data_IF_427045516831
#
_entry.id   IF_427045516831
#
_cell.length_a   1.000
_cell.length_b   1.000
_cell.length_c   1.000
_cell.angle_alpha   90.00
_cell.angle_beta   90.00
_cell.angle_gamma   90.00
#
_symmetry.space_group_name_H-M   'P 1'
#
loop_
_entity.id
_entity.type
_entity.pdbx_description
1 polymer ?
#
# COMPACT_ATOMS: atom_id res chain seq x y z
N UNK A 1 -18.61 40.12 -14.03
CA UNK A 1 -19.12 39.12 -15.46
C UNK A 1 -19.34 37.36 -14.99
N UNK A 2 -19.52 37.75 -13.42
CA UNK A 2 -19.95 36.33 -12.63
C UNK A 2 -20.80 36.45 -12.07
N UNK A 3 -21.50 37.67 -12.20
CA UNK A 3 -22.50 37.82 -11.00
C UNK A 3 -23.94 36.70 -11.26
N UNK A 4 -24.52 36.47 -12.31
CA UNK A 4 -25.32 35.95 -12.95
C UNK A 4 -24.92 34.49 -13.05
N UNK A 5 -23.37 34.01 -12.86
CA UNK A 5 -23.30 32.57 -13.38
C UNK A 5 -24.00 31.73 -12.26
N UNK A 6 -23.97 30.56 -13.01
CA UNK A 6 -24.31 29.13 -11.57
C UNK A 6 -23.27 29.09 -10.47
N UNK A 7 -23.81 29.04 -9.22
CA UNK A 7 -22.61 28.37 -8.33
C UNK A 7 -22.02 26.80 -8.70
N UNK A 8 -20.86 26.56 -8.43
CA UNK A 8 -20.56 25.18 -8.88
C UNK A 8 -21.19 23.98 -8.35
N UNK A 9 -21.96 24.07 -7.33
CA UNK A 9 -22.84 23.48 -6.70
C UNK A 9 -24.13 23.29 -7.86
N UNK A 10 -24.71 24.21 -7.95
CA UNK A 10 -26.01 24.12 -9.22
C UNK A 10 -25.37 23.80 -10.88
N UNK A 11 -24.13 23.98 -10.95
CA UNK A 11 -23.37 23.54 -12.23
C UNK A 11 -23.31 22.25 -12.22
N UNK A 12 -22.52 21.37 -11.00
CA UNK A 12 -22.52 20.31 -11.19
C UNK A 12 -23.91 18.99 -11.04
N UNK A 13 -24.54 19.53 -10.15
CA UNK A 13 -26.18 18.99 -9.93
C UNK A 13 -26.92 18.97 -10.25
N UNK A 14 -27.27 20.65 -10.74
CA UNK A 14 -28.26 20.80 -11.46
C UNK A 14 -28.20 20.64 -13.04
N UNK A 15 -27.07 21.61 -13.42
CA UNK A 15 -26.83 21.31 -15.18
C UNK A 15 -26.42 20.43 -15.76
N UNK A 16 -25.23 19.69 -14.88
CA UNK A 16 -24.55 17.87 -15.14
C UNK A 16 -25.17 17.13 -14.58
N UNK A 17 -26.40 16.98 -14.03
CA UNK A 17 -27.25 16.29 -13.60
C UNK A 17 -26.40 14.88 -12.74
N UNK A 18 -25.59 15.17 -11.81
CA UNK A 18 -24.43 14.44 -10.75
C UNK A 18 -24.00 13.80 -11.45
N UNK A 19 -23.33 13.98 -12.65
CA UNK A 19 -22.32 13.61 -13.44
C UNK A 19 -21.41 12.48 -12.91
N UNK A 20 -20.70 13.44 -12.07
CA UNK A 20 -19.55 12.64 -11.47
C UNK A 20 -19.81 11.58 -10.19
N UNK A 21 -21.04 11.81 -9.35
CA UNK A 21 -21.61 11.26 -8.16
C UNK A 21 -20.90 9.80 -7.92
N UNK A 22 -21.29 8.65 -9.25
CA UNK A 22 -21.32 7.61 -9.27
C UNK A 22 -19.88 6.92 -10.15
N UNK A 23 -19.16 8.16 -10.33
CA UNK A 23 -17.91 7.77 -11.23
C UNK A 23 -16.82 7.90 -10.41
N UNK A 24 -15.81 7.28 -10.75
CA UNK A 24 -13.90 7.40 -10.57
C UNK A 24 -13.15 8.29 -11.35
N UNK A 25 -13.24 9.98 -10.64
CA UNK A 25 -12.82 10.78 -11.49
C UNK A 25 -11.10 11.02 -11.07
N UNK A 26 -10.47 11.50 -12.14
CA UNK A 26 -9.10 11.84 -12.16
C UNK A 26 -9.32 13.59 -12.54
N UNK A 27 -8.55 14.11 -11.21
CA UNK A 27 -9.17 15.93 -11.51
C UNK A 27 -7.16 16.27 -12.08
N UNK A 28 -7.05 16.91 -12.65
CA UNK A 28 -6.13 16.98 -13.70
C UNK A 28 -5.71 18.75 -13.33
N UNK A 29 -4.83 19.31 -12.77
CA UNK A 29 -4.98 20.39 -12.80
C UNK A 29 -3.27 20.95 -12.40
N UNK A 30 -2.96 22.49 -12.77
CA UNK A 30 -1.47 22.84 -13.09
C UNK A 30 -0.87 22.78 -10.97
N UNK A 31 -2.27 23.56 -10.40
CA UNK A 31 -2.07 23.03 -8.73
C UNK A 31 -3.26 22.16 -8.11
N UNK A 32 -3.09 21.13 -8.73
CA UNK A 32 -3.89 20.30 -8.49
C UNK A 32 -4.51 20.48 -6.86
N UNK A 33 -3.61 20.57 -5.86
CA UNK A 33 -4.03 21.05 -4.31
C UNK A 33 -5.80 22.53 -4.34
N UNK A 34 -5.07 23.45 -4.95
CA UNK A 34 -6.26 24.50 -5.23
C UNK A 34 -7.77 23.55 -5.92
N UNK A 35 -7.81 22.90 -6.84
CA UNK A 35 -8.57 22.71 -7.62
C UNK A 35 -9.33 21.35 -6.79
N UNK A 36 -8.52 20.59 -6.99
CA UNK A 36 -8.61 19.38 -6.05
C UNK A 36 -10.12 18.99 -5.31
N UNK A 37 -9.76 19.85 -3.99
CA UNK A 37 -10.92 19.99 -3.10
C UNK A 37 -12.60 20.87 -3.29
N UNK A 38 -12.22 21.20 -4.40
CA UNK A 38 -13.74 21.78 -5.24
C UNK A 38 -14.28 20.68 -6.12
N UNK A 39 -13.94 19.65 -6.50
CA UNK A 39 -14.38 18.49 -7.17
C UNK A 39 -14.77 17.52 -6.38
N UNK A 40 -13.62 16.49 -5.82
CA UNK A 40 -14.32 16.05 -4.81
C UNK A 40 -15.01 15.39 -4.31
N UNK A 41 -15.88 16.48 -3.81
CA UNK A 41 -17.52 15.99 -2.61
C UNK A 41 -18.32 15.94 -4.01
N UNK A 42 -18.21 15.85 -5.02
CA UNK A 42 -19.12 15.41 -6.43
C UNK A 42 -19.30 14.43 -6.91
N UNK A 43 -17.83 13.31 -6.66
CA UNK A 43 -17.23 12.28 -7.23
C UNK A 43 -17.67 11.36 -5.70
N UNK A 44 -18.00 9.82 -6.69
CA UNK A 44 -17.56 8.60 -5.56
C UNK A 44 -16.71 8.37 -5.52
N UNK A 45 -15.32 8.67 -6.25
CA UNK A 45 -14.19 8.49 -6.03
C UNK A 45 -13.23 9.64 -6.92
N UNK A 46 -11.96 10.37 -6.48
CA UNK A 46 -11.46 11.20 -7.10
C UNK A 46 -10.18 11.11 -6.80
N UNK A 47 -9.34 11.16 -7.68
CA UNK A 47 -7.80 11.42 -7.37
C UNK A 47 -7.34 12.76 -8.25
N UNK A 48 -5.69 13.06 -7.60
CA UNK A 48 -5.31 14.39 -8.22
C UNK A 48 -4.45 13.64 -9.32
N UNK A 49 -3.71 14.64 -10.23
CA UNK A 49 -2.30 14.51 -10.91
C UNK A 49 -2.42 16.21 -11.38
N UNK A 50 -0.92 16.67 -11.01
CA UNK A 50 -0.42 18.30 -10.40
C UNK A 50 0.64 17.96 -11.77
N UNK A 51 0.05 19.09 -12.78
CA UNK A 51 1.35 19.14 -13.79
C UNK A 51 2.29 20.34 -13.41
N UNK A 52 2.23 21.56 -11.98
CA UNK A 52 3.49 21.58 -11.44
C UNK A 52 4.27 20.67 -10.93
N UNK A 53 3.97 19.55 -9.76
CA UNK A 53 4.45 18.71 -9.30
C UNK A 53 5.32 17.77 -10.43
N UNK A 54 4.65 17.54 -11.13
CA UNK A 54 5.53 16.58 -12.40
C UNK A 54 6.13 18.08 -13.06
N UNK A 55 6.25 19.14 -13.44
CA UNK A 55 6.80 19.99 -13.97
C UNK A 55 8.73 19.87 -12.94
N UNK A 56 7.96 19.66 -11.80
CA UNK A 56 9.47 19.54 -10.75
C UNK A 56 9.93 18.61 -11.01
N UNK A 57 9.73 17.28 -11.40
CA UNK A 57 10.48 16.09 -11.49
C UNK A 57 11.06 16.07 -12.72
N UNK A 58 10.20 16.25 -14.07
CA UNK A 58 10.97 16.13 -15.58
C UNK A 58 11.44 17.36 -15.41
N UNK A 59 11.48 18.60 -14.90
CA UNK A 59 12.57 20.01 -15.47
C UNK A 59 12.78 20.79 -13.93
N UNK A 60 13.58 19.63 -13.07
CA UNK A 60 14.33 20.43 -12.04
C UNK A 60 14.89 21.35 -11.83
N UNK A 61 15.52 21.82 -13.01
CA UNK A 61 16.24 22.98 -13.26
C UNK A 61 15.66 24.39 -13.67
N UNK A 62 14.22 24.39 -14.10
CA UNK A 62 13.05 25.31 -14.31
C UNK A 62 13.34 26.54 -13.22
N UNK A 63 13.23 27.99 -13.64
CA UNK A 63 13.09 28.99 -13.05
C UNK A 63 12.50 29.08 -12.24
N UNK A 64 10.86 28.67 -12.63
CA UNK A 64 9.75 28.39 -11.58
C UNK A 64 8.89 27.79 -12.17
N UNK A 65 7.60 27.00 -11.40
CA UNK A 65 7.17 26.16 -11.81
C UNK A 65 5.56 27.02 -12.06
N UNK A 66 5.33 27.82 -12.67
CA UNK A 66 4.09 28.54 -13.01
C UNK A 66 4.27 27.97 -14.37
N UNK A 67 2.57 28.07 -14.59
CA UNK A 67 1.83 27.15 -15.41
C UNK A 67 2.50 27.58 -17.26
N UNK A 68 2.87 29.39 -17.29
CA UNK A 68 3.11 29.51 -18.35
C UNK A 68 4.95 29.28 -18.45
N UNK A 69 5.40 29.27 -17.48
CA UNK A 69 6.83 28.83 -17.34
C UNK A 69 7.10 27.74 -17.59
N UNK A 70 6.73 26.84 -17.36
CA UNK A 70 6.61 25.05 -17.59
C UNK A 70 6.09 25.33 -19.13
N UNK A 71 5.13 25.82 -19.86
CA UNK A 71 4.16 25.97 -20.89
C UNK A 71 5.37 26.52 -21.96
N UNK A 72 6.52 27.79 -21.49
CA UNK A 72 7.23 27.88 -22.80
C UNK A 72 8.29 27.11 -22.46
N UNK A 73 8.94 26.44 -21.74
CA UNK A 73 10.25 25.23 -21.96
C UNK A 73 9.58 24.29 -22.58
N UNK A 74 8.35 23.64 -22.48
CA UNK A 74 7.75 22.73 -22.90
C UNK A 74 7.35 23.01 -24.51
N UNK A 75 8.07 24.04 -25.08
CA UNK A 75 6.84 24.02 -25.95
C UNK A 75 5.44 24.35 -26.47
N UNK A 76 5.03 24.50 -25.49
CA UNK A 76 3.61 24.44 -25.51
C UNK A 76 2.50 25.59 -26.49
N UNK A 77 2.36 25.28 -27.35
CA UNK A 77 1.82 26.57 -28.36
C UNK A 77 0.35 27.45 -27.43
N UNK A 78 -0.27 26.63 -26.94
CA UNK A 78 -1.44 27.48 -25.92
C UNK A 78 -0.73 28.51 -24.62
N UNK A 79 -0.62 29.87 -24.98
CA UNK A 79 -0.15 30.40 -23.54
C UNK A 79 -1.24 30.84 -22.77
N UNK A 80 -0.94 30.56 -21.39
CA UNK A 80 -2.01 31.02 -20.18
C UNK A 80 -2.08 32.55 -20.52
N UNK A 81 -3.51 33.29 -20.54
CA UNK A 81 -3.91 34.17 -20.25
C UNK A 81 -4.40 34.69 -19.43
N UNK A 82 -4.44 33.90 -17.88
CA UNK A 82 -5.37 34.21 -16.72
C UNK A 82 -6.74 34.24 -17.09
N UNK A 83 -7.03 33.40 -18.41
CA UNK A 83 -8.82 33.22 -18.38
C UNK A 83 -8.62 31.47 -17.94
N UNK A 84 -9.80 31.12 -17.00
CA UNK A 84 -9.80 29.75 -16.60
C UNK A 84 -9.38 28.80 -18.16
N UNK A 85 -11.00 29.17 -19.17
CA UNK A 85 -10.50 28.07 -20.18
C UNK A 85 -8.70 27.88 -20.76
N UNK A 86 -8.49 28.90 -20.94
CA UNK A 86 -6.69 29.29 -21.53
C UNK A 86 -6.26 28.44 -20.59
N UNK A 87 -6.12 28.43 -18.82
CA UNK A 87 -5.41 28.14 -18.44
C UNK A 87 -5.62 26.50 -18.11
N UNK A 88 -6.58 25.83 -18.14
CA UNK A 88 -7.34 24.56 -18.07
C UNK A 88 -6.88 23.74 -19.71
N UNK A 89 -6.70 24.27 -20.66
CA UNK A 89 -6.29 23.76 -21.75
C UNK A 89 -4.33 24.00 -22.10
N UNK A 90 -4.17 24.83 -21.26
CA UNK A 90 -2.51 24.52 -21.19
C UNK A 90 -1.96 23.50 -20.12
N UNK A 91 -2.72 23.83 -19.30
CA UNK A 91 -2.36 22.48 -17.99
C UNK A 91 -2.60 21.28 -19.06
N UNK A 92 -3.35 20.98 -19.81
CA UNK A 92 -4.03 19.51 -20.16
C UNK A 92 -2.80 19.56 -21.47
N UNK A 93 -2.41 20.38 -22.36
CA UNK A 93 -1.65 20.33 -22.88
C UNK A 93 0.42 19.85 -22.48
N UNK A 94 0.19 20.32 -21.54
CA UNK A 94 1.44 20.32 -20.77
C UNK A 94 1.68 18.71 -20.08
N UNK A 95 -0.05 18.18 -19.63
CA UNK A 95 0.27 16.66 -19.63
C UNK A 95 0.30 16.04 -20.31
N UNK A 96 -0.09 16.24 -21.84
CA UNK A 96 0.05 15.10 -22.90
C UNK A 96 1.66 15.35 -23.66
N UNK A 97 1.96 16.49 -22.98
CA UNK A 97 3.57 16.57 -23.30
C UNK A 97 4.42 15.59 -22.56
N UNK A 98 4.36 15.86 -20.80
CA UNK A 98 4.90 15.04 -19.92
C UNK A 98 4.61 13.45 -20.42
N UNK A 99 3.50 13.17 -21.15
CA UNK A 99 2.88 11.59 -21.24
C UNK A 99 3.60 11.58 -22.47
N UNK A 100 4.11 12.19 -23.42
CA UNK A 100 4.46 11.85 -25.04
C UNK A 100 6.21 11.82 -24.86
N UNK A 101 6.55 12.75 -24.00
CA UNK A 101 7.85 13.38 -24.29
C UNK A 101 8.45 12.11 -23.27
N UNK A 102 7.82 11.11 -22.07
CA UNK A 102 8.63 10.22 -21.33
C UNK A 102 8.26 9.13 -22.11
N UNK A 103 7.06 8.72 -22.98
CA UNK A 103 6.32 7.49 -23.06
C UNK A 103 5.71 6.50 -22.09
N UNK A 104 4.60 7.77 -20.83
CA UNK A 104 4.45 7.27 -20.01
C UNK A 104 2.51 6.77 -19.79
N UNK A 105 2.07 6.36 -19.33
CA UNK A 105 0.91 6.39 -19.94
C UNK A 105 0.18 7.06 -18.51
N UNK A 106 -1.29 7.56 -18.34
CA UNK A 106 -1.89 8.53 -17.33
C UNK A 106 -1.16 7.60 -15.95
N UNK A 107 -1.08 6.58 -15.61
CA UNK A 107 -1.30 5.62 -14.37
C UNK A 107 0.19 5.74 -13.95
N UNK A 108 0.98 5.57 -15.15
CA UNK A 108 2.23 5.86 -14.75
C UNK A 108 2.72 7.20 -14.45
N UNK A 109 2.34 8.25 -14.75
CA UNK A 109 2.56 9.67 -14.70
C UNK A 109 1.48 10.08 -12.97
N UNK A 110 0.65 9.13 -12.89
CA UNK A 110 0.36 9.17 -11.21
C UNK A 110 0.95 8.47 -10.60
N UNK A 111 1.56 7.40 -10.93
CA UNK A 111 2.77 6.70 -9.61
C UNK A 111 3.60 7.52 -9.72
N UNK A 112 4.21 8.21 -10.75
CA UNK A 112 5.11 9.34 -10.24
C UNK A 112 5.51 10.38 -10.10
N UNK A 113 3.96 11.35 -10.04
CA UNK A 113 3.79 12.34 -9.14
C UNK A 113 3.77 12.05 -7.88
N UNK A 114 3.18 10.52 -7.56
CA UNK A 114 2.98 10.30 -5.85
C UNK A 114 4.62 9.76 -5.50
N UNK A 115 4.82 9.43 -5.98
CA UNK A 115 6.46 8.34 -6.14
C UNK A 115 7.56 9.34 -5.22
N UNK A 116 8.09 8.76 -4.25
CA UNK A 116 8.66 9.50 -3.09
C UNK A 116 10.19 9.39 -3.50
N UNK A 117 11.01 10.52 -3.99
CA UNK A 117 12.23 11.12 -4.77
C UNK A 117 13.11 11.30 -3.63
N UNK A 118 13.98 10.30 -3.70
CA UNK A 118 15.01 10.04 -2.47
C UNK A 118 15.92 11.13 -2.86
N UNK A 119 15.93 12.01 -3.85
CA UNK A 119 17.00 12.98 -4.46
C UNK A 119 16.36 14.46 -4.26
N UNK A 120 14.87 14.37 -3.72
CA UNK A 120 14.36 15.70 -3.81
C UNK A 120 14.37 16.53 -2.77
N UNK A 121 15.24 17.72 -3.11
CA UNK A 121 15.59 18.51 -2.28
C UNK A 121 14.66 20.13 -1.44
N UNK A 122 14.83 20.57 -0.53
CA UNK A 122 13.86 21.24 -0.14
C UNK A 122 14.07 22.88 -0.52
N UNK A 123 12.58 22.77 -1.41
CA UNK A 123 12.95 23.66 -2.51
C UNK A 123 12.61 25.55 -1.89
N UNK A 124 12.73 25.65 -0.49
CA UNK A 124 12.44 26.66 0.28
C UNK A 124 12.78 26.82 1.69
N UNK A 125 13.15 27.73 2.37
CA UNK A 125 13.42 28.29 3.76
C UNK A 125 14.67 27.99 4.41
N UNK A 126 14.68 27.90 5.80
CA UNK A 126 16.49 27.91 5.97
C UNK A 126 17.56 26.70 5.41
N UNK A 127 16.40 25.75 4.51
CA UNK A 127 17.81 24.62 4.22
C UNK A 127 17.54 24.01 3.11
N UNK A 128 17.01 25.21 2.01
CA UNK A 128 16.63 24.88 0.83
C UNK A 128 18.26 24.34 0.68
N UNK A 129 18.08 23.78 -0.57
CA UNK A 129 19.11 22.69 -1.44
C UNK A 129 19.54 21.69 -0.72
N UNK A 130 19.11 21.60 0.71
CA UNK A 130 19.16 19.99 1.01
C UNK A 130 17.78 18.79 0.63
N UNK A 131 18.97 17.93 0.23
CA UNK A 131 17.87 16.95 0.50
C UNK A 131 16.67 16.62 1.35
N UNK A 132 15.60 16.47 1.39
CA UNK A 132 14.22 16.14 2.56
C UNK A 132 14.54 15.13 3.08
N UNK A 133 15.39 13.89 2.94
CA UNK A 133 15.66 12.49 3.61
C UNK A 133 16.76 13.31 4.55
N UNK A 134 17.61 14.53 4.68
CA UNK A 134 18.45 14.66 5.28
C UNK A 134 18.24 16.27 6.27
N UNK A 135 16.80 15.90 6.33
CA UNK A 135 16.31 17.52 7.16
C UNK A 135 16.62 17.19 8.77
N UNK A 136 17.13 18.17 9.63
CA UNK A 136 17.08 17.87 10.71
C UNK A 136 15.73 17.31 11.30
N UNK A 137 15.33 16.65 12.70
CA UNK A 137 14.44 16.33 12.85
C UNK A 137 13.16 17.09 13.60
N UNK A 138 13.70 17.99 14.09
CA UNK A 138 13.11 19.04 14.78
C UNK A 138 12.15 20.03 13.30
N UNK A 139 13.18 20.47 12.51
CA UNK A 139 13.11 21.07 11.01
C UNK A 139 11.96 20.30 10.54
N UNK A 140 11.88 19.25 10.10
CA UNK A 140 10.87 18.57 9.58
C UNK A 140 9.71 18.21 10.38
N UNK A 141 9.82 18.11 11.58
CA UNK A 141 8.28 17.80 11.95
C UNK A 141 7.70 19.17 11.94
N UNK A 142 8.50 20.54 12.10
CA UNK A 142 7.83 22.05 11.89
C UNK A 142 7.36 22.38 10.47
N UNK A 143 7.80 21.48 9.75
CA UNK A 143 7.45 21.49 8.19
C UNK A 143 5.96 20.54 8.25
N UNK A 144 5.69 19.32 8.90
CA UNK A 144 4.74 19.07 8.75
C UNK A 144 3.68 19.68 9.50
N UNK A 145 4.08 20.18 10.65
CA UNK A 145 3.08 21.25 11.53
C UNK A 145 2.10 22.30 10.67
N UNK A 146 2.96 22.73 10.16
CA UNK A 146 3.51 24.47 9.30
C UNK A 146 2.72 24.01 8.06
N UNK A 147 3.22 22.91 6.97
CA UNK A 147 3.00 22.93 5.52
C UNK A 147 1.20 22.32 5.53
N UNK A 148 1.04 21.90 4.70
CA UNK A 148 -0.51 21.78 4.55
C UNK A 148 -0.20 20.00 4.55
N UNK A 149 -1.22 18.78 4.68
CA UNK A 149 -0.97 18.06 4.55
C UNK A 149 -0.87 17.31 3.43
N UNK A 150 -0.86 18.02 2.67
CA UNK A 150 -1.03 17.94 0.92
C UNK A 150 -0.11 17.84 0.12
N UNK A 151 0.51 18.96 1.17
CA UNK A 151 1.84 19.52 0.25
C UNK A 151 2.79 18.46 -0.52
N UNK A 152 3.50 18.20 -1.26
CA UNK A 152 4.49 17.56 -1.53
C UNK A 152 5.89 17.43 -0.93
N UNK A 153 5.99 18.11 0.08
CA UNK A 153 7.18 18.20 1.18
C UNK A 153 6.66 17.44 2.01
N UNK A 154 5.44 17.99 2.90
CA UNK A 154 5.08 16.54 3.42
C UNK A 154 4.91 15.24 3.31
N UNK A 155 4.00 15.16 1.91
CA UNK A 155 4.05 13.51 1.43
C UNK A 155 5.45 13.50 1.40
N UNK A 156 6.62 13.63 0.71
CA UNK A 156 7.91 12.99 0.88
C UNK A 156 8.24 12.98 2.30
N UNK A 157 8.41 13.86 3.42
CA UNK A 157 8.57 13.31 4.41
C UNK A 157 7.71 12.48 5.13
N UNK A 158 6.24 12.19 4.89
CA UNK A 158 5.50 11.08 5.56
C UNK A 158 5.73 9.39 4.86
N UNK A 159 5.96 10.26 3.73
CA UNK A 159 6.23 8.49 2.42
C UNK A 159 7.84 8.14 2.24
N UNK A 160 8.82 8.91 3.19
CA UNK A 160 10.31 8.56 3.11
C UNK A 160 10.22 7.54 4.83
N UNK A 161 10.55 6.16 4.24
CA UNK A 161 10.91 5.09 4.84
C UNK A 161 12.10 5.78 6.59
N UNK A 162 11.37 5.38 7.57
CA UNK A 162 12.18 5.57 8.73
C UNK A 162 12.40 7.16 9.27
N UNK A 163 11.56 7.72 9.06
CA UNK A 163 11.91 9.39 9.06
C UNK A 163 11.20 9.75 10.08
N UNK A 164 9.65 10.01 9.41
CA UNK A 164 8.58 10.49 10.33
C UNK A 164 7.35 9.75 10.12
N UNK A 165 7.24 8.39 9.64
CA UNK A 165 5.95 7.24 10.27
C UNK A 165 5.35 7.77 11.47
N UNK A 166 4.65 8.08 11.27
CA UNK A 166 3.82 8.65 12.84
C UNK A 166 3.74 9.31 13.63
N UNK A 167 4.45 10.51 13.08
CA UNK A 167 4.36 11.95 13.88
C UNK A 167 3.10 12.53 13.44
N UNK A 168 2.77 12.65 14.02
CA UNK A 168 1.10 13.77 14.39
C UNK A 168 1.34 15.28 14.70
N UNK A 169 0.51 15.93 14.46
CA UNK A 169 0.54 17.29 14.54
C UNK A 169 -0.14 17.61 16.27
N UNK A 170 0.20 18.66 16.60
CA UNK A 170 -0.89 18.47 18.06
C UNK A 170 -2.58 19.12 17.24
N UNK A 171 -2.56 19.30 16.34
CA UNK A 171 -4.23 19.54 15.46
C UNK A 171 -4.54 18.04 15.16
N UNK A 172 -3.43 17.21 14.98
CA UNK A 172 -3.88 16.08 14.31
C UNK A 172 -4.14 15.38 15.80
N UNK A 173 -3.60 15.11 16.74
CA UNK A 173 -3.56 14.24 18.07
C UNK A 173 -4.84 14.89 18.63
N UNK A 174 -5.96 15.60 18.54
CA UNK A 174 -6.73 16.29 18.64
C UNK A 174 -8.18 16.34 18.02
N UNK A 175 -8.11 15.98 16.80
CA UNK A 175 -8.86 15.99 15.89
C UNK A 175 -9.28 13.78 15.93
N UNK A 176 -10.88 13.97 16.20
CA UNK A 176 -11.16 12.70 16.37
C UNK A 176 -11.36 11.63 14.90
N UNK A 177 -9.91 10.62 15.19
CA UNK A 177 -10.15 9.84 14.28
C UNK A 177 -10.83 9.04 13.66
N UNK A 178 -11.12 8.82 12.72
CA UNK A 178 -12.08 7.53 11.95
C UNK A 178 -10.94 6.76 11.88
N UNK A 179 -11.30 5.01 11.09
CA UNK A 179 -11.04 3.94 10.89
C UNK A 179 -10.65 4.22 9.78
N UNK A 180 -9.83 3.87 8.98
CA UNK A 180 -9.37 3.66 7.76
C UNK A 180 -10.53 2.84 6.76
N UNK A 181 -11.00 1.72 7.75
CA UNK A 181 -12.49 1.21 6.84
C UNK A 181 -13.25 1.02 8.09
N UNK A 182 -14.32 0.29 8.13
CA UNK A 182 -15.14 0.11 9.23
C UNK A 182 -15.49 -1.69 8.79
N UNK A 183 -16.11 -2.48 9.73
CA UNK A 183 -16.07 -3.87 9.33
C UNK A 183 -17.26 -3.74 8.99
N UNK A 184 -17.87 -4.54 7.10
CA UNK A 184 -18.91 -4.85 6.70
C UNK A 184 -19.18 -6.19 7.17
N UNK A 185 -20.29 -7.19 6.46
CA UNK A 185 -20.96 -8.27 6.59
C UNK A 185 -19.83 -8.99 5.48
N UNK A 186 -18.84 -8.69 4.70
CA UNK A 186 -17.89 -9.52 4.01
C UNK A 186 -16.99 -9.48 5.07
N UNK A 187 -16.28 -9.04 6.15
CA UNK A 187 -15.40 -9.76 7.06
C UNK A 187 -15.67 -10.16 8.10
N UNK A 188 -17.47 -10.03 8.64
CA UNK A 188 -17.77 -10.78 9.67
C UNK A 188 -18.28 -12.47 9.14
N UNK A 189 -18.53 -12.05 7.53
CA UNK A 189 -18.33 -13.78 6.95
C UNK A 189 -16.54 -15.04 6.89
N UNK A 190 -16.02 -14.07 6.71
CA UNK A 190 -14.95 -14.44 6.15
C UNK A 190 -14.28 -14.69 7.90
N UNK A 191 -14.67 -14.55 8.93
CA UNK A 191 -14.47 -14.12 10.38
C UNK A 191 -15.50 -15.94 10.38
N UNK A 192 -16.66 -15.97 10.38
CA UNK A 192 -17.44 -16.63 10.88
C UNK A 192 -16.63 -18.05 9.71
N UNK A 193 -16.33 -18.05 8.58
CA UNK A 193 -15.62 -19.53 7.60
C UNK A 193 -14.48 -19.86 8.25
N UNK A 194 -13.77 -18.66 8.91
CA UNK A 194 -12.11 -19.26 9.69
C UNK A 194 -12.31 -19.87 10.72
N UNK A 195 -13.44 -19.31 11.37
CA UNK A 195 -13.90 -20.03 12.74
C UNK A 195 -14.39 -21.52 12.76
N UNK A 196 -15.32 -21.48 11.92
CA UNK A 196 -16.28 -23.13 11.87
C UNK A 196 -15.20 -23.92 10.71
N UNK A 197 -14.46 -23.77 10.50
CA UNK A 197 -13.49 -24.35 9.38
C UNK A 197 -12.66 -24.52 10.27
N UNK A 198 -11.57 -23.94 11.10
CA UNK A 198 -10.39 -24.17 11.51
C UNK A 198 -10.78 -24.26 12.96
N UNK A 199 -12.39 -24.98 13.59
CA UNK A 199 -12.57 -24.91 15.14
C UNK A 199 -11.64 -26.20 15.67
N UNK A 200 -11.66 -26.95 14.82
CA UNK A 200 -10.69 -28.32 15.70
C UNK A 200 -9.18 -28.46 15.42
N UNK A 201 -9.04 -27.28 15.09
CA UNK A 201 -7.58 -27.08 14.40
C UNK A 201 -6.63 -26.68 15.75
N UNK A 202 -5.16 -26.74 15.35
CA UNK A 202 -4.30 -26.25 16.22
C UNK A 202 -2.98 -25.47 15.90
N UNK A 203 -2.29 -24.75 16.44
CA UNK A 203 -1.02 -24.44 16.18
C UNK A 203 0.43 -25.69 16.30
N UNK A 204 0.67 -26.02 14.99
CA UNK A 204 1.37 -27.06 15.17
C UNK A 204 2.79 -27.74 16.35
N UNK A 205 2.53 -27.89 16.61
CA UNK A 205 3.22 -28.40 18.11
C UNK A 205 2.68 -28.20 19.15
N UNK A 206 1.41 -27.54 19.57
CA UNK A 206 0.58 -26.69 20.52
C UNK A 206 -0.49 -27.03 20.86
N UNK A 207 -1.22 -26.75 21.55
CA UNK A 207 -2.67 -27.05 22.33
C UNK A 207 -3.30 -25.86 21.66
N UNK A 208 -2.76 -24.68 20.96
CA UNK A 208 -3.12 -23.31 21.08
C UNK A 208 -4.16 -23.20 20.05
N UNK A 209 -5.61 -23.05 19.73
CA UNK A 209 -6.39 -23.26 18.67
C UNK A 209 -6.07 -22.29 17.34
N UNK A 210 -5.89 -22.93 16.35
CA UNK A 210 -5.58 -22.12 15.15
C UNK A 210 -5.68 -21.12 14.44
N UNK A 211 -7.37 -20.60 15.05
CA UNK A 211 -7.70 -19.34 14.83
C UNK A 211 -7.30 -18.26 15.49
N UNK A 212 -6.07 -18.84 16.73
CA UNK A 212 -4.82 -17.41 17.01
C UNK A 212 -4.29 -17.07 15.77
N UNK A 213 -3.74 -17.79 14.99
CA UNK A 213 -2.94 -17.44 13.94
C UNK A 213 -3.95 -16.68 13.00
N UNK A 214 -4.84 -17.07 12.72
CA UNK A 214 -5.75 -15.93 11.74
C UNK A 214 -5.79 -14.86 12.08
N UNK A 215 -6.41 -14.26 13.05
CA UNK A 215 -6.53 -13.58 14.21
C UNK A 215 -5.68 -12.58 14.00
N UNK A 216 -4.05 -13.20 13.92
CA UNK A 216 -3.15 -12.43 14.60
C UNK A 216 -2.68 -12.29 12.63
N UNK A 217 -2.87 -12.80 11.65
CA UNK A 217 -1.99 -12.27 10.50
C UNK A 217 -3.39 -11.31 9.85
N UNK A 218 -4.53 -11.43 10.09
CA UNK A 218 -5.51 -10.76 10.06
C UNK A 218 -5.04 -9.13 10.62
N UNK A 219 -4.79 -9.36 11.69
CA UNK A 219 -4.57 -8.14 12.84
C UNK A 219 -2.85 -7.54 12.35
N UNK A 220 -2.27 -7.96 11.85
CA UNK A 220 -0.82 -7.11 11.14
C UNK A 220 -1.18 -6.66 9.90
N UNK A 221 -1.93 -7.41 9.16
CA UNK A 221 -2.52 -6.80 7.52
C UNK A 221 -3.64 -4.94 8.00
N UNK A 222 -4.17 -5.39 9.01
CA UNK A 222 -4.93 -4.37 9.24
C UNK A 222 -3.98 -3.36 9.78
N UNK A 223 -2.93 -3.33 10.88
CA UNK A 223 -1.76 -2.77 11.51
C UNK A 223 -0.93 -1.80 10.48
N UNK A 224 -0.97 -2.65 9.34
CA UNK A 224 0.42 -1.93 8.17
C UNK A 224 -0.73 -1.63 7.00
N UNK A 225 -2.04 -1.18 7.41
CA UNK A 225 -2.60 -0.39 6.19
C UNK A 225 -3.13 -1.22 5.08
N UNK A 226 -4.08 -2.56 5.27
CA UNK A 226 -4.71 -3.46 4.51
C UNK A 226 -5.79 -2.78 4.74
N UNK A 227 -6.65 -3.41 3.45
CA UNK A 227 -8.06 -2.99 3.21
C UNK A 227 -8.87 -4.11 3.79
N UNK A 228 -10.10 -3.74 3.95
CA UNK A 228 -11.08 -4.85 4.76
C UNK A 228 -11.26 -6.20 3.74
N UNK A 229 -10.49 -6.07 2.73
CA UNK A 229 -10.53 -7.37 1.56
C UNK A 229 -9.79 -8.37 2.16
N UNK A 230 -8.67 -7.24 2.65
CA UNK A 230 -7.12 -8.07 2.90
C UNK A 230 -6.90 -8.86 4.45
N UNK A 231 -7.85 -8.31 4.70
CA UNK A 231 -7.72 -8.47 6.50
C UNK A 231 -8.94 -9.90 6.62
N UNK A 232 -9.72 -9.49 5.56
CA UNK A 232 -10.73 -10.99 5.66
C UNK A 232 -10.14 -12.20 4.59
N UNK A 233 -9.27 -11.74 3.46
CA UNK A 233 -8.47 -13.14 2.65
C UNK A 233 -6.99 -13.53 3.90
N UNK A 234 -7.07 -12.51 4.99
CA UNK A 234 -5.76 -13.16 5.62
C UNK A 234 -6.20 -13.94 6.74
N UNK A 235 -7.72 -13.98 7.22
CA UNK A 235 -8.70 -14.55 8.08
C UNK A 235 -8.62 -16.03 7.20
N UNK A 236 -8.54 -16.13 5.81
CA UNK A 236 -9.04 -17.27 5.27
C UNK A 236 -7.83 -17.83 4.41
N UNK A 237 -6.45 -17.71 4.51
CA UNK A 237 -5.52 -17.41 3.25
C UNK A 237 -4.90 -19.54 4.21
N UNK A 238 -5.27 -19.70 4.96
CA UNK A 238 -5.23 -21.41 5.25
C UNK A 238 -6.60 -22.27 4.43
N UNK A 239 -7.60 -21.48 4.12
CA UNK A 239 -9.09 -22.37 4.14
C UNK A 239 -9.02 -23.20 3.32
N UNK A 240 -8.19 -22.96 1.97
CA UNK A 240 -8.10 -24.51 1.05
C UNK A 240 -6.80 -24.96 1.58
N UNK A 241 -6.15 -24.91 2.15
CA UNK A 241 -5.05 -25.76 2.22
C UNK A 241 -5.62 -26.79 3.42
N UNK A 242 -5.90 -26.08 4.27
CA UNK A 242 -6.10 -27.28 5.58
C UNK A 242 -7.34 -27.28 6.26
N UNK A 243 -8.37 -27.42 5.41
CA UNK A 243 -9.44 -27.70 5.83
C UNK A 243 -10.07 -28.42 4.30
N UNK A 244 -11.61 -28.80 4.18
CA UNK A 244 -12.59 -29.48 3.51
C UNK A 244 -13.00 -28.38 2.42
N UNK A 245 -12.77 -27.37 2.33
CA UNK A 245 -13.29 -26.08 1.92
C UNK A 245 -12.32 -25.73 0.77
N UNK A 246 -12.20 -26.56 -0.63
CA UNK A 246 -11.37 -26.46 -1.53
C UNK A 246 -12.20 -25.70 -2.89
N UNK A 247 -13.46 -26.07 -2.58
CA UNK A 247 -13.89 -24.76 -3.70
C UNK A 247 -14.13 -23.48 -3.61
N UNK A 248 -13.34 -22.57 -4.53
CA UNK A 248 -13.38 -21.49 -5.03
C UNK A 248 -14.34 -20.89 -5.28
N UNK A 249 -15.51 -21.52 -5.90
CA UNK A 249 -17.29 -20.90 -6.83
C UNK A 249 -17.62 -20.69 -5.49
N UNK A 250 -17.70 -21.88 -4.33
CA UNK A 250 -18.37 -21.64 -3.40
C UNK A 250 -18.29 -20.75 -2.10
N UNK A 251 -16.33 -20.79 -1.96
CA UNK A 251 -16.32 -19.87 -0.86
C UNK A 251 -15.91 -18.31 -1.55
N UNK A 252 -16.59 -17.91 -3.14
CA UNK A 252 -16.43 -16.56 -3.58
C UNK A 252 -18.07 -16.05 -3.52
N UNK A 253 -19.38 -17.24 -3.57
CA UNK A 253 -20.31 -17.40 -2.77
C UNK A 253 -20.66 -16.83 -1.44
N UNK A 254 -19.73 -17.05 -0.81
CA UNK A 254 -19.75 -16.56 0.97
C UNK A 254 -19.06 -15.80 1.39
N UNK A 255 -17.75 -15.21 0.46
CA UNK A 255 -16.85 -14.13 0.85
C UNK A 255 -16.76 -13.05 0.08
N UNK A 256 -17.15 -13.07 -0.99
CA UNK A 256 -16.67 -12.58 -2.41
C UNK A 256 -15.64 -12.60 -3.05
N UNK A 257 -15.90 -12.18 -4.56
CA UNK A 257 -14.73 -13.33 -5.23
C UNK A 257 -13.32 -12.36 -4.96
N UNK A 258 -13.22 -10.82 -4.66
CA UNK A 258 -11.94 -10.06 -4.38
C UNK A 258 -11.33 -10.79 -3.78
N UNK A 259 -11.77 -11.44 -1.96
CA UNK A 259 -11.10 -12.38 -0.97
C UNK A 259 -10.89 -13.46 -1.79
N UNK A 260 -11.20 -14.29 -2.04
CA UNK A 260 -10.64 -15.89 -2.99
C UNK A 260 -9.88 -15.20 -4.08
N UNK A 261 -9.91 -14.48 -4.95
CA UNK A 261 -8.32 -14.14 -5.39
C UNK A 261 -7.55 -14.33 -4.48
N UNK A 262 -7.07 -13.13 -3.18
CA UNK A 262 -5.75 -13.37 -2.62
C UNK A 262 -5.82 -14.57 -2.12
N UNK A 263 -6.84 -14.99 -1.24
CA UNK A 263 -6.45 -16.46 -0.49
C UNK A 263 -5.69 -17.17 -1.69
N UNK A 264 -6.56 -17.34 -2.97
CA UNK A 264 -5.69 -18.29 -4.00
C UNK A 264 -4.61 -18.02 -4.30
N UNK A 265 -3.81 -16.83 -4.44
CA UNK A 265 -2.41 -16.30 -4.40
C UNK A 265 -1.45 -16.46 -3.11
N UNK A 266 -2.16 -16.58 -2.02
CA UNK A 266 -1.38 -17.29 -0.92
C UNK A 266 -2.08 -18.97 -0.61
N UNK A 267 -2.17 -19.53 -1.40
CA UNK A 267 -2.28 -20.75 -1.64
C UNK A 267 -1.14 -21.87 -2.21
N UNK A 268 -0.33 -22.49 -1.01
CA UNK A 268 0.72 -23.36 -1.92
C UNK A 268 0.78 -24.11 -2.47
N UNK A 269 -0.85 -25.19 -1.81
CA UNK A 269 -1.38 -26.57 -2.47
C UNK A 269 -2.51 -26.63 -2.90
N UNK A 270 -3.34 -27.14 -3.78
CA UNK A 270 -4.43 -27.60 -3.98
C UNK A 270 -4.41 -28.94 -3.76
N UNK A 271 -3.50 -29.97 -3.71
CA UNK A 271 -3.93 -31.62 -3.90
C UNK A 271 -3.65 -31.84 -2.31
N UNK A 272 -4.19 -32.66 -1.88
CA UNK A 272 -3.99 -33.62 -1.27
C UNK A 272 -3.75 -35.26 -1.56
N UNK A 273 -2.45 -35.55 -1.26
CA UNK A 273 -1.36 -35.21 -0.22
C UNK A 273 -0.88 -34.30 -0.94
N UNK A 274 -0.48 -32.97 -0.15
CA UNK A 274 0.26 -31.85 -0.23
C UNK A 274 1.84 -32.75 -1.36
N UNK A 275 2.48 -32.05 -2.72
CA UNK A 275 3.26 -32.50 -3.03
C UNK A 275 4.92 -32.05 -2.27
N UNK A 276 6.12 -32.78 -2.33
CA UNK A 276 7.27 -32.82 -2.09
C UNK A 276 7.28 -31.03 -1.44
N UNK A 277 8.02 -30.92 -0.50
CA UNK A 277 8.07 -29.47 0.04
C UNK A 277 8.79 -28.62 -0.11
N UNK A 278 9.82 -29.37 -0.13
CA UNK A 278 11.50 -28.72 -1.00
C UNK A 278 10.48 -28.01 -1.81
N UNK A 279 9.87 -28.62 -3.29
CA UNK A 279 9.64 -28.21 -4.59
C UNK A 279 8.54 -27.12 -4.61
N UNK A 280 7.44 -27.07 -3.68
CA UNK A 280 6.59 -26.05 -3.29
C UNK A 280 6.89 -24.76 -3.02
N UNK A 281 7.70 -24.92 -1.85
CA UNK A 281 8.28 -23.93 -1.51
C UNK A 281 9.52 -22.85 -2.52
N UNK A 282 10.43 -23.88 -3.29
CA UNK A 282 10.86 -22.98 -4.86
C UNK A 282 10.13 -22.03 -5.53
N UNK A 283 8.57 -22.81 -6.05
CA UNK A 283 8.09 -22.71 -6.72
C UNK A 283 6.93 -21.15 -5.79
N UNK A 284 6.85 -20.95 -4.56
CA UNK A 284 6.91 -20.74 -3.96
C UNK A 284 7.47 -18.71 -3.87
N UNK A 285 8.93 -19.58 -4.07
CA UNK A 285 9.80 -17.98 -3.99
C UNK A 285 9.50 -17.56 -5.35
N UNK A 286 9.39 -18.04 -7.04
CA UNK A 286 9.04 -17.48 -8.01
C UNK A 286 7.94 -16.75 -8.09
N UNK A 287 6.55 -17.62 -7.66
CA UNK A 287 5.37 -16.71 -7.55
C UNK A 287 5.81 -15.53 -6.48
N UNK A 288 6.38 -15.44 -5.52
CA UNK A 288 6.64 -14.24 -4.16
C UNK A 288 7.12 -13.02 -5.37
N UNK A 289 8.33 -13.29 -6.26
CA UNK A 289 8.79 -13.30 -6.77
C UNK A 289 8.13 -11.91 -8.13
N UNK A 290 7.20 -12.40 -8.58
CA UNK A 290 6.12 -12.01 -9.51
C UNK A 290 5.25 -10.52 -8.67
N UNK A 291 4.61 -11.36 -7.20
CA UNK A 291 4.16 -10.59 -6.72
C UNK A 291 5.12 -9.04 -6.05
N UNK A 292 6.43 -9.14 -6.22
CA UNK A 292 6.85 -8.18 -5.76
C UNK A 292 7.61 -7.35 -6.77
N UNK A 293 7.25 -8.08 -8.03
CA UNK A 293 7.56 -7.04 -9.44
C UNK A 293 6.60 -6.12 -9.37
N UNK A 294 5.38 -6.73 -9.32
CA UNK A 294 3.65 -5.28 -9.39
C UNK A 294 3.46 -5.20 -7.84
N UNK A 295 4.31 -4.39 -6.44
CA UNK A 295 3.76 -4.50 -5.57
C UNK A 295 2.76 -3.60 -4.89
N UNK A 296 2.08 -2.67 -6.01
CA UNK A 296 0.98 -2.02 -6.08
C UNK A 296 -0.34 -2.61 -6.04
N UNK A 297 -0.34 -3.31 -6.82
CA UNK A 297 -1.10 -4.20 -7.97
C UNK A 297 -1.37 -5.69 -6.78
N UNK A 298 -0.34 -6.12 -6.07
CA UNK A 298 -1.08 -7.55 -6.01
C UNK A 298 -0.95 -7.42 -4.36
N UNK A 299 -2.67 -7.39 -4.37
CA UNK A 299 -3.10 -7.48 -3.02
C UNK A 299 -3.14 -8.49 -1.87
N UNK A 300 -1.79 -9.31 -2.44
CA UNK A 300 -1.24 -10.84 -1.55
C UNK A 300 -0.50 -10.48 -0.58
N UNK A 301 1.10 -9.66 -1.51
CA UNK A 301 1.83 -9.54 -0.50
C UNK A 301 2.16 -9.41 0.67
N UNK A 302 1.03 -8.58 1.46
CA UNK A 302 1.00 -7.95 2.20
C UNK A 302 0.18 -9.07 3.58
N UNK A 303 -1.09 -9.79 2.79
CA UNK A 303 -1.23 -10.46 3.68
C UNK A 303 0.02 -12.06 3.61
N UNK A 304 0.71 -12.31 2.34
CA UNK A 304 1.13 -13.38 2.75
C UNK A 304 2.82 -12.84 3.38
N UNK A 305 3.30 -11.65 3.43
CA UNK A 305 4.04 -11.21 4.75
C UNK A 305 3.72 -11.36 5.88
N UNK A 306 2.74 -10.94 6.09
CA UNK A 306 1.98 -11.28 7.95
C UNK A 306 2.00 -12.33 8.45
N UNK A 307 1.48 -13.50 7.20
CA UNK A 307 1.57 -15.21 7.34
C UNK A 307 3.06 -15.08 8.03
N UNK A 308 4.44 -14.74 7.08
CA UNK A 308 5.25 -15.43 7.19
C UNK A 308 6.25 -15.15 8.31
N UNK A 309 5.64 -13.86 8.92
CA UNK A 309 5.93 -13.15 10.16
C UNK A 309 5.26 -13.67 11.42
N UNK A 310 4.31 -13.68 11.59
CA UNK A 310 3.69 -14.39 12.64
C UNK A 310 4.14 -15.70 12.94
N UNK A 311 4.31 -16.51 11.84
CA UNK A 311 4.80 -17.92 11.72
C UNK A 311 7.17 -17.51 12.18
N UNK A 312 7.11 -16.84 11.79
CA UNK A 312 8.46 -16.90 12.35
C UNK A 312 8.52 -16.17 13.99
N UNK A 313 8.04 -15.16 14.59
CA UNK A 313 7.54 -14.59 15.68
C UNK A 313 7.16 -15.67 16.47
N UNK A 314 6.06 -15.92 16.04
CA UNK A 314 6.04 -17.46 16.98
C UNK A 314 7.23 -18.43 17.41
N UNK A 315 7.95 -18.66 16.13
CA UNK A 315 9.00 -19.59 16.26
C UNK A 315 10.61 -18.91 17.04
N UNK A 316 10.17 -17.88 17.16
CA UNK A 316 11.27 -17.02 17.99
C UNK A 316 11.11 -17.02 19.22
N UNK A 317 9.80 -16.91 19.73
CA UNK A 317 9.44 -16.76 21.06
C UNK A 317 9.54 -18.43 21.65
N UNK A 318 9.56 -19.26 21.00
CA UNK A 318 10.26 -20.50 21.47
C UNK A 318 11.48 -20.54 22.08
N UNK A 319 12.14 -20.39 20.86
CA UNK A 319 13.47 -19.55 21.15
C UNK A 319 13.92 -18.67 21.97
N UNK A 320 13.21 -17.83 22.93
CA UNK A 320 13.68 -16.54 23.30
C UNK A 320 13.19 -16.66 25.25
N UNK A 321 12.24 -17.68 25.21
CA UNK A 321 11.20 -17.87 26.21
C UNK A 321 11.32 -19.31 26.69
N UNK A 322 11.72 -20.39 25.59
CA UNK A 322 11.28 -21.37 26.51
C UNK A 322 12.69 -22.03 25.85
N UNK A 323 13.67 -21.39 25.32
CA UNK A 323 15.30 -21.64 24.98
C UNK A 323 15.68 -23.21 24.43
N UNK A 324 14.76 -22.89 23.72
CA UNK A 324 14.64 -23.94 22.24
C UNK A 324 15.39 -23.92 21.16
N UNK A 325 16.32 -24.87 20.78
CA UNK A 325 16.98 -24.07 19.75
C UNK A 325 16.34 -24.74 18.35
N UNK A 326 17.06 -24.33 17.11
CA UNK A 326 15.83 -24.42 15.45
C UNK A 326 15.90 -26.19 15.76
N UNK A 327 16.73 -26.95 15.72
CA UNK A 327 16.70 -28.39 15.78
C UNK A 327 15.94 -28.85 16.68
N UNK A 328 15.63 -28.59 18.03
CA UNK A 328 14.74 -29.48 18.50
C UNK A 328 13.09 -29.22 18.37
N UNK A 329 13.35 -27.48 17.99
CA UNK A 329 11.71 -27.20 17.02
C UNK A 329 11.32 -27.54 15.77
N UNK A 330 12.92 -27.93 15.03
CA UNK A 330 12.23 -28.64 13.02
C UNK A 330 12.63 -29.66 13.23
N UNK A 331 11.81 -30.57 14.19
CA UNK A 331 11.82 -31.96 14.24
C UNK A 331 10.51 -32.51 13.09
N UNK A 332 10.83 -33.74 12.83
CA UNK A 332 10.00 -34.58 12.14
C UNK A 332 9.98 -35.83 12.75
N UNK A 333 8.41 -36.10 13.13
CA UNK A 333 7.57 -35.01 13.09
C UNK A 333 7.38 -34.03 14.32
N UNK A 334 6.61 -32.72 13.95
CA UNK A 334 5.50 -32.49 12.95
C UNK A 334 5.95 -31.79 12.22
N UNK A 335 7.40 -31.45 12.01
CA UNK A 335 7.55 -30.83 10.47
C UNK A 335 7.83 -31.72 9.36
N UNK A 336 7.28 -31.37 8.13
CA UNK A 336 7.74 -31.82 7.30
C UNK A 336 9.06 -31.69 6.32
N UNK A 337 9.71 -30.69 7.46
CA UNK A 337 11.40 -30.09 6.55
C UNK A 337 12.23 -30.21 7.58
N UNK A 338 13.32 -30.45 8.11
CA UNK A 338 15.06 -30.12 8.81
C UNK A 338 15.08 -28.70 9.14
N UNK A 339 15.82 -28.36 9.97
CA UNK A 339 16.29 -26.88 10.26
C UNK A 339 17.15 -26.46 9.45
N UNK A 340 18.02 -27.68 8.15
CA UNK A 340 18.19 -26.75 7.32
C UNK A 340 17.79 -26.43 6.12
N UNK A 341 16.41 -27.07 5.46
CA UNK A 341 15.87 -26.92 4.84
C UNK A 341 14.77 -25.42 5.09
N UNK A 342 14.08 -25.38 6.87
CA UNK A 342 13.68 -23.72 7.18
C UNK A 342 14.75 -23.42 7.50
N UNK A 343 15.91 -23.17 7.36
CA UNK A 343 16.69 -21.79 7.40
C UNK A 343 16.65 -21.46 6.27
N UNK A 344 17.11 -22.29 5.27
CA UNK A 344 16.61 -21.69 4.00
C UNK A 344 15.66 -21.05 3.56
N UNK A 345 14.77 -22.04 3.65
CA UNK A 345 13.14 -20.84 3.74
C UNK A 345 12.90 -19.70 4.13
N UNK A 346 13.35 -19.47 5.40
CA UNK A 346 13.12 -18.51 5.56
C UNK A 346 14.07 -17.14 5.34
N UNK A 347 15.52 -17.60 5.20
CA UNK A 347 16.42 -16.72 5.01
C UNK A 347 16.51 -16.23 3.83
N UNK A 348 15.67 -16.77 2.12
CA UNK A 348 15.43 -17.11 1.39
C UNK A 348 13.70 -15.74 1.28
N UNK A 349 12.85 -16.17 2.01
CA UNK A 349 11.60 -15.15 2.27
C UNK A 349 12.28 -13.53 2.65
N UNK A 350 12.65 -13.80 4.15
CA UNK A 350 13.94 -12.44 4.05
C UNK A 350 14.52 -11.71 2.78
N UNK A 351 15.39 -12.27 2.16
CA UNK A 351 15.80 -12.13 1.12
C UNK A 351 14.71 -11.39 0.15
N UNK A 352 13.82 -11.90 -0.59
CA UNK A 352 12.58 -11.72 -1.37
C UNK A 352 12.12 -10.02 -0.98
N UNK A 353 11.62 -10.65 0.31
CA UNK A 353 10.53 -9.01 0.78
C UNK A 353 11.35 -8.06 1.37
N UNK A 354 12.59 -8.24 1.50
CA UNK A 354 13.10 -6.67 1.44
C UNK A 354 13.75 -6.22 0.10
N UNK A 355 13.37 -6.43 -1.07
CA UNK A 355 13.25 -5.76 -2.49
C UNK A 355 12.20 -5.49 -2.50
N UNK A 356 10.84 -5.63 -1.53
CA UNK A 356 9.73 -5.24 -1.72
C UNK A 356 9.61 -3.82 -1.20
N UNK A 357 8.87 -2.80 -1.55
CA UNK A 357 9.06 -1.90 -0.85
C UNK A 357 7.10 -1.35 0.03
N UNK A 358 6.71 -2.61 -0.33
CA UNK A 358 5.43 -2.94 0.99
C UNK A 358 5.65 -3.01 2.15
N UNK A 359 5.46 -2.70 3.21
CA UNK A 359 5.40 -2.78 4.96
C UNK A 359 7.20 -3.00 5.30
N UNK A 360 7.43 -2.63 4.82
CA UNK A 360 8.95 -2.29 5.27
C UNK A 360 9.57 -2.45 6.91
N UNK A 361 8.81 -2.51 7.64
CA UNK A 361 8.88 -2.31 8.81
C UNK A 361 8.10 -3.89 9.95
N UNK A 362 7.30 -4.56 8.82
CA UNK A 362 7.26 -5.82 8.60
C UNK A 362 7.72 -6.90 8.41
N UNK A 363 8.79 -6.34 7.41
CA UNK A 363 9.80 -7.15 6.99
C UNK A 363 11.04 -7.00 7.79
N UNK A 364 11.33 -6.07 8.67
CA UNK A 364 12.40 -6.49 9.41
C UNK A 364 11.59 -7.00 10.61
N UNK A 365 10.69 -6.99 10.84
CA UNK A 365 10.03 -7.77 11.96
C UNK A 365 10.35 -9.52 11.42
N UNK A 366 10.20 -10.00 10.61
CA UNK A 366 10.65 -11.07 10.02
C UNK A 366 11.70 -11.21 10.14
N UNK A 367 13.25 -10.46 9.59
CA UNK A 367 14.16 -10.29 9.48
C UNK A 367 14.83 -10.52 11.15
N UNK A 368 13.83 -9.89 12.06
CA UNK A 368 14.56 -10.14 13.30
C UNK A 368 14.46 -11.82 13.86
N UNK A 369 13.06 -12.06 13.93
CA UNK A 369 12.66 -13.16 13.99
C UNK A 369 13.71 -14.28 13.45
N UNK A 370 13.84 -14.18 12.18
CA UNK A 370 14.67 -15.17 11.75
C UNK A 370 16.30 -14.81 12.22
N UNK A 371 16.80 -14.15 12.71
CA UNK A 371 18.35 -14.14 13.06
C UNK A 371 17.59 -14.48 14.38
N UNK A 372 16.90 -14.50 15.04
CA UNK A 372 17.01 -15.15 16.69
C UNK A 372 16.26 -16.76 16.49
N UNK A 373 15.60 -17.17 15.69
CA UNK A 373 15.83 -18.88 15.57
C UNK A 373 16.52 -19.52 14.73
N UNK A 374 17.41 -18.75 13.81
CA UNK A 374 18.76 -19.58 13.43
C UNK A 374 20.22 -18.93 13.85
N UNK A 375 20.52 -18.53 15.47
CA UNK A 375 21.29 -17.93 15.94
C UNK A 375 22.72 -18.96 15.82
#
# INVERSE_FOLDING_TARGET
MVKDAPTLDDFITVQHADKFRNSNVLVVAHNAKFDYPMFAPYCAHATQLCTMNLGRKFYPAAPSYKLGVLAKICGVHKVPTHRALDDVETSFALLQHFATANSLSISELIELEQAVDPDAVMPFGKHKGTKIVDLPKDYAIWLINTLDKDDWVVRQLRNTPDLYIGIRTEAEMTEKLMPNWQPTDIFLDAFKVAAEKHKDGVRKGTTIPYISHLLAVSALVIEFGGTEVQAGAALLHDVIEDTDLKDTFFLAALVGPEIVKIVVACTDAFEDPKPPWRERKEKYIVHLQEMIAEPVTNAALLVALADKVHNAETTANMVLLEGLTAKQIFINPPFNAGVDEQKWWYTSLVAEFSKSTVAPKLVERLDRAVKVIFK
#
